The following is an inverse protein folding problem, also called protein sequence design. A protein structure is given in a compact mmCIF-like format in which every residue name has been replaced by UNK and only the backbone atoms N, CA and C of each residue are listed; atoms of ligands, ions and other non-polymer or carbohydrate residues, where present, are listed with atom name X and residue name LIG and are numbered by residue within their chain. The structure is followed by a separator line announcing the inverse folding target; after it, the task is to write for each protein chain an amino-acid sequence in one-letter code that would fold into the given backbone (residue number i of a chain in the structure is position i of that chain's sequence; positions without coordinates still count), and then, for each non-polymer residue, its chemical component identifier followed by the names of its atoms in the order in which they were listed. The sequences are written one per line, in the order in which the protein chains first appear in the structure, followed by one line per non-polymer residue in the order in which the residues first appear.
data_IF_369726315618
#
_entry.id   IF_369726315618
#
_cell.length_a   1.000
_cell.length_b   1.000
_cell.length_c   1.000
_cell.angle_alpha   90.00
_cell.angle_beta   90.00
_cell.angle_gamma   90.00
#
_symmetry.space_group_name_H-M   'P 1'
#
loop_
_entity.id
_entity.type
_entity.pdbx_description
1 polymer ?
#
# COMPACT_ATOMS: atom_id res chain seq x y z
N UNK A 1 30.82 18.09 -23.40
CA UNK A 1 30.17 17.27 -24.42
C UNK A 1 29.92 16.06 -24.07
N UNK A 2 29.29 15.47 -23.47
CA UNK A 2 28.75 13.83 -23.13
C UNK A 2 29.23 13.05 -24.09
N UNK A 3 30.23 12.20 -23.94
CA UNK A 3 30.40 11.46 -24.46
C UNK A 3 29.44 10.03 -24.83
N UNK A 4 28.66 9.66 -25.30
CA UNK A 4 27.73 9.42 -25.91
C UNK A 4 27.82 8.47 -26.54
N UNK A 5 28.42 6.38 -26.53
CA UNK A 5 28.50 5.95 -28.17
C UNK A 5 26.88 5.35 -27.56
N UNK A 6 26.84 4.96 -28.93
CA UNK A 6 25.51 4.14 -29.57
C UNK A 6 25.70 2.62 -30.05
N UNK A 7 25.46 1.71 -29.47
CA UNK A 7 25.60 0.36 -30.29
C UNK A 7 24.43 0.20 -31.21
N UNK A 8 24.25 -1.07 -32.38
CA UNK A 8 23.51 -1.46 -32.98
C UNK A 8 21.90 -1.66 -32.30
N UNK A 9 21.75 -1.69 -31.04
CA UNK A 9 20.12 -2.13 -30.51
C UNK A 9 20.32 -0.06 -29.78
N UNK A 10 20.49 0.72 -29.77
CA UNK A 10 20.43 1.96 -29.10
C UNK A 10 20.92 1.80 -27.73
N UNK A 11 21.62 0.81 -27.36
CA UNK A 11 22.60 0.61 -26.18
C UNK A 11 23.79 1.91 -25.98
N UNK A 12 24.01 2.47 -25.23
CA UNK A 12 24.84 3.41 -24.87
C UNK A 12 25.90 3.36 -23.65
N UNK A 13 26.75 4.07 -23.17
CA UNK A 13 27.63 3.81 -21.68
C UNK A 13 27.92 5.55 -21.74
N UNK A 14 27.80 6.15 -20.37
CA UNK A 14 28.01 7.22 -20.42
C UNK A 14 28.70 7.70 -18.80
N UNK A 15 29.37 8.15 -18.62
CA UNK A 15 29.94 8.43 -16.83
C UNK A 15 28.92 9.90 -16.74
N UNK A 16 28.59 10.80 -17.58
CA UNK A 16 27.72 11.97 -17.73
C UNK A 16 26.24 11.49 -16.75
N UNK A 17 26.26 11.48 -15.75
CA UNK A 17 25.04 10.92 -14.65
C UNK A 17 23.59 12.40 -14.71
N UNK A 18 24.11 13.67 -15.65
CA UNK A 18 23.36 14.44 -15.38
C UNK A 18 22.30 14.52 -16.89
N UNK A 19 22.31 13.37 -17.87
CA UNK A 19 21.49 13.27 -18.80
C UNK A 19 20.57 12.67 -18.30
N UNK A 20 20.53 11.95 -17.15
CA UNK A 20 19.01 11.20 -17.04
C UNK A 20 18.42 11.92 -16.16
N UNK A 21 16.96 11.88 -16.77
CA UNK A 21 15.82 12.57 -16.15
C UNK A 21 14.85 11.75 -15.32
N UNK A 22 14.01 12.11 -14.18
CA UNK A 22 13.40 10.90 -14.02
C UNK A 22 12.14 11.57 -13.98
N UNK A 23 10.85 11.03 -14.06
CA UNK A 23 9.28 11.16 -13.69
C UNK A 23 8.84 11.38 -12.30
N UNK A 24 8.60 12.75 -12.43
CA UNK A 24 8.03 12.84 -10.48
C UNK A 24 7.35 12.84 -10.01
N UNK A 25 6.32 11.37 -10.51
CA UNK A 25 5.63 10.21 -9.87
C UNK A 25 6.42 8.95 -9.60
N UNK A 26 7.88 8.76 -9.78
CA UNK A 26 8.47 7.73 -9.56
C UNK A 26 8.42 7.76 -8.13
N UNK A 27 9.15 6.26 -7.88
CA UNK A 27 9.33 5.84 -6.88
C UNK A 27 10.59 6.50 -5.75
N UNK A 28 10.74 6.64 -4.68
CA UNK A 28 11.80 7.37 -4.00
C UNK A 28 12.55 6.70 -3.49
N UNK A 29 14.01 6.67 -4.33
CA UNK A 29 15.43 5.83 -4.09
C UNK A 29 15.72 5.77 -2.92
N UNK A 30 15.37 3.97 -2.43
CA UNK A 30 15.83 3.68 -1.22
C UNK A 30 17.81 3.88 -0.49
N UNK A 31 17.90 4.17 -0.16
CA UNK A 31 19.32 4.03 0.58
C UNK A 31 20.04 2.89 0.43
N UNK A 32 19.52 2.19 1.58
CA UNK A 32 19.67 0.41 1.58
C UNK A 32 19.45 -0.06 0.25
N UNK A 33 18.48 0.05 -0.69
CA UNK A 33 18.81 -0.49 -1.76
C UNK A 33 19.72 -0.32 -2.86
N UNK A 34 19.79 1.21 -2.75
CA UNK A 34 21.33 1.59 -3.25
C UNK A 34 22.81 1.05 -3.08
N UNK A 35 22.87 0.76 -1.25
CA UNK A 35 23.98 0.44 -1.08
C UNK A 35 24.34 -0.90 -1.24
N UNK A 36 23.43 -1.70 -1.07
CA UNK A 36 23.24 -3.50 -1.04
C UNK A 36 23.33 -3.40 -3.00
N UNK A 37 23.35 -2.74 -4.16
CA UNK A 37 23.47 -3.03 -5.43
C UNK A 37 24.64 -2.53 -5.45
N UNK A 38 24.84 -1.03 -4.91
CA UNK A 38 26.63 -0.68 -5.25
C UNK A 38 27.54 -1.71 -4.68
N UNK A 39 27.15 -2.39 -3.57
CA UNK A 39 28.33 -3.97 -3.27
C UNK A 39 28.26 -4.68 -4.06
N UNK A 40 27.07 -5.49 -4.96
CA UNK A 40 27.19 -6.20 -5.54
C UNK A 40 27.70 -5.54 -7.08
N UNK A 41 27.52 -4.68 -7.37
CA UNK A 41 28.13 -3.83 -8.42
C UNK A 41 29.78 -4.21 -8.46
N UNK A 42 30.21 -3.83 -7.08
CA UNK A 42 31.57 -3.23 -7.06
C UNK A 42 32.42 -4.65 -7.40
N UNK A 43 31.21 -5.93 -7.36
CA UNK A 43 32.08 -7.30 -7.62
C UNK A 43 32.08 -7.51 -8.16
N UNK A 44 30.53 -7.73 -9.03
CA UNK A 44 30.03 -7.99 -10.61
C UNK A 44 29.68 -7.45 -11.54
N UNK A 45 30.49 -6.09 -11.00
CA UNK A 45 29.90 -4.78 -12.49
C UNK A 45 28.15 -4.85 -12.47
N UNK A 46 28.24 -3.95 -13.39
CA UNK A 46 26.45 -3.34 -13.36
C UNK A 46 25.91 -4.87 -14.68
N UNK A 47 25.30 -5.64 -14.01
CA UNK A 47 24.43 -7.05 -14.80
C UNK A 47 23.60 -6.84 -16.06
N UNK A 48 22.80 -5.56 -15.62
CA UNK A 48 21.64 -5.36 -16.20
C UNK A 48 21.57 -4.06 -16.75
N UNK A 49 21.38 -3.40 -17.73
CA UNK A 49 21.21 -2.53 -18.89
C UNK A 49 20.16 -1.29 -17.78
N UNK A 50 20.36 -0.06 -18.04
CA UNK A 50 19.44 0.83 -16.93
C UNK A 50 18.68 1.44 -18.47
N UNK A 51 17.07 0.97 -18.25
CA UNK A 51 16.07 1.40 -19.28
C UNK A 51 16.00 3.26 -19.58
N UNK A 52 15.93 3.72 -20.45
CA UNK A 52 15.68 4.87 -20.82
C UNK A 52 15.03 5.32 -22.54
N UNK A 53 13.68 5.96 -21.97
CA UNK A 53 13.39 6.93 -23.11
C UNK A 53 14.20 7.26 -24.13
N UNK A 54 13.76 7.88 -25.37
CA UNK A 54 14.68 8.91 -26.52
C UNK A 54 14.78 10.22 -25.45
N UNK A 55 13.96 10.50 -24.34
CA UNK A 55 13.97 12.16 -23.98
C UNK A 55 15.30 11.75 -22.69
N UNK A 56 15.92 10.49 -22.72
CA UNK A 56 16.68 10.00 -21.08
C UNK A 56 15.82 10.15 -19.91
N UNK A 57 14.51 9.76 -20.23
CA UNK A 57 13.60 9.74 -19.04
C UNK A 57 13.74 8.48 -18.65
N UNK A 58 14.28 7.81 -17.72
CA UNK A 58 14.55 6.36 -16.77
C UNK A 58 13.19 5.92 -16.47
N UNK A 59 12.83 4.91 -16.97
CA UNK A 59 12.03 3.70 -16.98
C UNK A 59 12.29 2.37 -16.06
N UNK A 60 13.65 2.23 -15.82
CA UNK A 60 14.01 0.96 -15.22
C UNK A 60 15.52 1.50 -14.27
N UNK A 61 16.31 1.40 -13.59
CA UNK A 61 17.41 1.29 -13.13
C UNK A 61 17.37 2.70 -12.57
N UNK A 62 16.68 3.31 -11.77
CA UNK A 62 16.86 4.38 -11.18
C UNK A 62 17.93 4.40 -9.66
N UNK A 63 17.75 2.91 -8.87
CA UNK A 63 18.73 2.60 -8.02
C UNK A 63 20.45 2.03 -8.60
N UNK A 64 20.11 1.63 -9.51
CA UNK A 64 21.37 1.30 -9.87
C UNK A 64 22.23 2.56 -10.51
N UNK A 65 21.41 3.99 -11.36
CA UNK A 65 22.75 4.57 -11.42
C UNK A 65 22.82 5.32 -10.15
N UNK A 66 21.97 5.49 -9.36
CA UNK A 66 22.56 6.01 -7.63
C UNK A 66 23.40 5.58 -7.28
N UNK A 67 23.71 3.86 -7.36
CA UNK A 67 24.99 3.21 -6.72
C UNK A 67 26.31 3.17 -7.47
N UNK A 68 25.87 3.38 -8.82
CA UNK A 68 27.20 3.95 -9.42
C UNK A 68 27.63 5.10 -10.01
N UNK A 69 26.75 5.72 -9.15
CA UNK A 69 27.07 7.52 -9.16
C UNK A 69 28.18 7.57 -8.00
N UNK A 70 28.10 7.26 -7.00
CA UNK A 70 28.41 7.15 -5.54
C UNK A 70 30.35 6.91 -6.03
N UNK A 71 30.64 5.95 -7.02
CA UNK A 71 31.60 5.01 -7.59
C UNK A 71 32.24 6.04 -8.68
N UNK A 72 31.59 6.73 -9.18
CA UNK A 72 32.00 7.39 -10.72
C UNK A 72 31.70 6.68 -11.34
N UNK A 73 31.07 5.41 -11.60
CA UNK A 73 31.46 4.08 -12.34
C UNK A 73 30.79 4.61 -13.74
N UNK A 74 31.01 3.70 -14.74
CA UNK A 74 30.22 3.70 -16.16
C UNK A 74 29.21 3.17 -15.84
N UNK A 75 27.98 3.91 -16.60
CA UNK A 75 26.44 3.59 -16.58
C UNK A 75 26.33 3.04 -18.27
N UNK A 76 25.98 1.66 -18.25
CA UNK A 76 25.27 0.93 -19.33
C UNK A 76 23.92 0.85 -19.26
N UNK A 77 23.18 1.59 -20.50
CA UNK A 77 21.73 1.66 -20.05
C UNK A 77 21.34 1.56 -21.98
N UNK A 78 20.30 1.41 -22.06
CA UNK A 78 19.27 0.98 -23.74
C UNK A 78 18.41 1.76 -23.72
N UNK A 79 18.06 2.14 -24.62
CA UNK A 79 16.82 3.12 -25.11
C UNK A 79 15.44 2.13 -25.78
N UNK A 80 14.55 2.42 -25.33
CA UNK A 80 13.32 1.93 -25.20
C UNK A 80 12.48 3.60 -25.81
N UNK A 81 12.31 3.45 -27.02
CA UNK A 81 11.52 4.56 -27.76
C UNK A 81 10.30 4.48 -27.65
N UNK A 82 9.50 5.95 -27.29
CA UNK A 82 8.14 5.63 -26.89
C UNK A 82 7.52 5.23 -25.55
N UNK A 83 9.19 4.90 -24.83
CA UNK A 83 8.45 4.64 -23.25
C UNK A 83 7.91 5.38 -22.46
N UNK A 84 7.07 5.25 -21.41
CA UNK A 84 6.47 6.03 -20.85
C UNK A 84 5.84 6.06 -18.78
N UNK A 85 5.58 6.42 -17.93
CA UNK A 85 4.95 5.98 -16.83
C UNK A 85 4.42 4.79 -16.60
N UNK A 86 3.77 4.33 -17.51
CA UNK A 86 3.13 3.23 -17.55
C UNK A 86 4.20 1.91 -17.56
N UNK A 87 5.21 2.05 -18.50
CA UNK A 87 6.13 0.82 -18.61
C UNK A 87 7.01 1.47 -17.17
N UNK A 88 7.42 2.18 -16.61
CA UNK A 88 7.98 2.46 -15.35
C UNK A 88 7.29 1.74 -14.27
N UNK A 89 5.61 1.58 -14.24
CA UNK A 89 5.08 0.99 -13.47
C UNK A 89 5.02 -0.91 -13.50
N UNK A 90 5.07 -1.19 -15.17
CA UNK A 90 5.02 -2.60 -15.29
C UNK A 90 6.62 -3.12 -15.04
N UNK A 91 7.34 -2.16 -15.22
CA UNK A 91 9.12 -2.60 -15.03
C UNK A 91 9.28 -2.90 -12.92
N UNK A 92 8.60 -2.27 -12.68
CA UNK A 92 8.61 -2.18 -10.95
C UNK A 92 7.69 -3.56 -10.43
N UNK A 93 6.86 -3.94 -11.44
CA UNK A 93 6.05 -4.73 -11.07
C UNK A 93 6.64 -6.74 -11.13
N UNK A 94 8.13 -6.69 -11.53
CA UNK A 94 8.45 -7.65 -11.92
C UNK A 94 9.98 -7.76 -10.80
N UNK A 95 10.38 -6.64 -10.25
CA UNK A 95 11.05 -6.08 -9.42
C UNK A 95 10.63 -6.19 -7.66
N UNK A 96 11.39 -5.11 -7.30
CA UNK A 96 10.58 -4.70 -5.71
C UNK A 96 9.73 -4.00 -5.79
N UNK A 97 8.39 -4.25 -5.95
CA UNK A 97 6.98 -4.23 -6.11
C UNK A 97 6.52 -3.22 -5.28
N UNK A 98 6.13 -1.82 -5.35
CA UNK A 98 5.33 -0.91 -5.20
C UNK A 98 4.35 -1.00 -3.47
N UNK A 99 4.95 -0.17 -3.03
CA UNK A 99 4.41 -0.19 -1.66
C UNK A 99 3.32 0.92 -1.86
N UNK A 100 2.79 0.78 -0.75
CA UNK A 100 0.96 2.19 -0.67
C UNK A 100 1.33 3.17 -0.78
N UNK A 101 2.38 3.45 -0.20
CA UNK A 101 3.01 5.18 -0.51
C UNK A 101 3.27 5.43 -1.89
N UNK A 102 3.91 4.61 -2.82
CA UNK A 102 4.69 4.80 -4.04
C UNK A 102 3.38 4.84 -5.27
N UNK A 103 2.07 3.85 -5.01
CA UNK A 103 0.92 4.13 -5.43
C UNK A 103 0.21 5.45 -5.27
N UNK A 104 0.18 5.77 -3.90
CA UNK A 104 -0.62 6.96 -3.44
C UNK A 104 -0.13 8.19 -4.12
N UNK A 105 1.27 8.20 -3.86
CA UNK A 105 2.35 9.49 -4.30
C UNK A 105 2.16 9.25 -6.34
N UNK A 106 2.11 8.28 -7.02
CA UNK A 106 1.78 8.26 -8.38
C UNK A 106 0.58 8.79 -8.73
N UNK A 107 -0.42 8.14 -7.80
CA UNK A 107 -1.63 8.61 -8.21
C UNK A 107 -2.60 9.94 -7.77
N UNK A 108 -2.07 10.40 -6.73
CA UNK A 108 -2.17 11.92 -5.78
C UNK A 108 -1.65 13.31 -7.22
N UNK A 109 -0.45 12.47 -8.30
CA UNK A 109 -0.11 13.60 -9.33
C UNK A 109 -1.89 14.32 -9.84
N UNK A 110 -1.24 15.82 -10.40
CA UNK A 110 -2.94 16.12 -10.73
C UNK A 110 -3.15 15.70 -12.03
N UNK A 111 -2.15 15.36 -12.39
CA UNK A 111 -2.39 14.94 -14.12
C UNK A 111 -3.17 13.46 -13.90
N UNK A 112 -3.19 12.99 -12.95
CA UNK A 112 -4.20 11.75 -12.75
C UNK A 112 -5.64 12.06 -12.68
N UNK A 113 -6.50 11.59 -13.59
CA UNK A 113 -8.18 11.48 -13.24
C UNK A 113 -8.64 11.01 -11.78
N UNK A 114 -7.95 10.31 -11.01
CA UNK A 114 -8.44 10.10 -9.97
C UNK A 114 -7.25 10.53 -8.87
N UNK A 115 -7.22 11.64 -9.07
CA UNK A 115 -5.55 12.56 -8.21
C UNK A 115 -6.41 12.85 -6.55
N UNK A 116 -7.62 13.17 -6.68
CA UNK A 116 -8.39 13.55 -5.35
C UNK A 116 -9.19 12.04 -4.50
N UNK A 117 -8.96 11.29 -5.08
CA UNK A 117 -9.38 9.82 -4.27
C UNK A 117 -8.18 9.59 -3.69
N UNK A 118 -6.72 9.53 -4.32
CA UNK A 118 -6.03 9.49 -3.70
C UNK A 118 -5.39 10.29 -2.15
N UNK A 119 -5.53 11.47 -2.77
CA UNK A 119 -5.75 12.48 -1.85
C UNK A 119 -6.66 12.31 -0.36
N UNK A 120 -7.50 12.13 -0.84
CA UNK A 120 -8.44 11.77 0.52
C UNK A 120 -8.00 10.55 1.07
N UNK A 121 -7.87 9.81 0.56
CA UNK A 121 -7.17 8.34 1.14
C UNK A 121 -5.89 8.75 2.55
N UNK A 122 -5.28 9.15 1.36
CA UNK A 122 -4.10 9.43 2.12
C UNK A 122 -4.20 10.63 3.78
N UNK A 123 -4.98 11.29 3.91
CA UNK A 123 -5.91 12.60 4.60
C UNK A 123 -6.96 11.66 5.66
N UNK A 124 -7.27 10.15 5.23
CA UNK A 124 -8.56 9.73 5.99
C UNK A 124 -7.51 8.57 6.63
N UNK A 125 -6.06 7.85 6.00
CA UNK A 125 -5.04 7.18 6.77
C UNK A 125 -4.80 8.32 8.11
N UNK A 126 -4.19 9.28 7.92
CA UNK A 126 -3.48 9.94 8.51
C UNK A 126 -4.45 10.52 9.53
N UNK A 127 -5.69 10.22 9.49
CA UNK A 127 -6.30 11.02 10.40
C UNK A 127 -6.72 9.60 11.62
N UNK A 128 -7.28 8.72 10.85
CA UNK A 128 -7.23 7.78 11.81
C UNK A 128 -6.37 6.70 12.22
N UNK A 129 -4.73 7.01 11.90
CA UNK A 129 -4.06 5.94 11.81
C UNK A 129 -4.01 4.15 11.61
N UNK A 130 -4.87 4.05 10.85
CA UNK A 130 -5.08 2.77 10.41
C UNK A 130 -4.42 2.14 9.74
N UNK A 131 -3.98 0.85 9.28
CA UNK A 131 -3.37 0.49 8.51
C UNK A 131 -3.61 0.11 6.51
N UNK A 132 -3.04 0.29 6.26
CA UNK A 132 -3.54 0.58 4.31
C UNK A 132 -4.79 -0.25 4.46
N UNK A 133 -4.70 -1.43 4.77
CA UNK A 133 -5.98 -2.27 4.09
C UNK A 133 -6.95 -1.96 5.00
N UNK A 134 -7.33 -1.90 5.76
CA UNK A 134 -8.36 -1.47 7.02
C UNK A 134 -8.69 -0.01 6.05
N UNK A 135 -7.95 0.23 5.99
CA UNK A 135 -8.59 2.21 4.70
C UNK A 135 -8.93 1.97 3.94
N UNK A 136 -8.12 1.00 2.51
CA UNK A 136 -8.79 0.66 1.69
C UNK A 136 -10.39 -0.25 2.10
N UNK A 137 -9.99 -0.99 2.94
CA UNK A 137 -12.04 -1.94 2.79
C UNK A 137 -12.87 -0.48 3.45
N UNK A 138 -12.52 0.01 4.28
CA UNK A 138 -13.86 1.03 4.55
C UNK A 138 -14.01 2.37 3.67
N UNK A 139 -12.99 2.54 2.72
CA UNK A 139 -13.12 3.30 1.95
C UNK A 139 -13.61 2.63 0.59
N UNK A 140 -13.70 1.55 0.05
CA UNK A 140 -14.08 0.96 -1.04
C UNK A 140 -15.09 0.23 -0.51
N UNK A 141 -15.35 -0.37 0.54
CA UNK A 141 -17.05 -1.33 0.59
C UNK A 141 -16.29 -2.44 -0.04
N UNK A 142 -15.25 -2.71 -0.29
CA UNK A 142 -14.76 -4.39 -0.71
C UNK A 142 -14.70 -5.06 -0.07
N UNK A 143 -15.45 -5.99 0.07
CA UNK A 143 -15.43 -7.28 1.20
C UNK A 143 -14.68 -8.41 0.07
N UNK A 144 -14.37 -8.23 -1.03
CA UNK A 144 -13.40 -9.52 -1.59
C UNK A 144 -11.72 -9.28 -1.96
N UNK A 145 -11.86 -8.23 -2.77
CA UNK A 145 -10.17 -8.34 -2.47
C UNK A 145 -9.86 -6.58 -1.47
N UNK A 146 -10.65 -6.49 -0.68
CA UNK A 146 -10.41 -4.84 0.22
C UNK A 146 -9.93 -3.62 -0.79
N UNK A 147 -10.70 -3.74 -2.27
CA UNK A 147 -10.08 -2.52 -2.85
C UNK A 147 -8.99 -2.62 -3.16
N UNK A 148 -8.19 -3.73 -2.91
CA UNK A 148 -6.60 -3.44 -3.42
C UNK A 148 -5.69 -3.87 -4.82
N UNK A 149 -6.73 -4.33 -5.69
CA UNK A 149 -6.63 -4.49 -6.86
C UNK A 149 -7.00 -2.91 -7.28
N UNK A 150 -7.72 -2.52 -7.58
CA UNK A 150 -8.35 -1.15 -7.91
C UNK A 150 -7.36 0.14 -7.45
N UNK A 151 -6.92 0.05 -6.07
CA UNK A 151 -6.00 0.90 -5.71
C UNK A 151 -4.76 0.60 -6.28
N UNK A 152 -3.81 -0.55 -6.73
CA UNK A 152 -2.84 -0.18 -7.44
C UNK A 152 -3.26 -0.18 -8.67
N UNK A 153 -4.01 -0.36 -9.77
CA UNK A 153 -4.42 -0.06 -10.90
C UNK A 153 -4.91 1.20 -11.11
N UNK A 154 -5.35 2.25 -10.09
CA UNK A 154 -5.39 3.82 -10.32
C UNK A 154 -6.87 3.90 -10.40
N UNK A 155 -7.78 2.80 -10.31
CA UNK A 155 -8.83 2.52 -10.61
C UNK A 155 -9.99 3.00 -9.15
N UNK A 156 -9.19 2.96 -8.01
CA UNK A 156 -9.95 3.19 -6.69
C UNK A 156 -10.67 3.63 -6.73
N UNK A 157 -11.81 3.89 -6.17
CA UNK A 157 -13.47 4.46 -5.70
C UNK A 157 -13.65 4.54 -4.21
N UNK A 158 -14.00 5.69 -3.57
CA UNK A 158 -14.53 5.86 -2.62
C UNK A 158 -15.82 5.61 -2.30
N UNK A 159 -16.80 5.11 -2.45
CA UNK A 159 -18.28 4.30 -2.39
C UNK A 159 -18.85 5.65 -1.01
N UNK A 160 -18.68 5.35 0.19
CA UNK A 160 -19.46 5.96 1.34
C UNK A 160 -18.19 6.57 1.76
N UNK A 161 -18.48 7.88 2.04
CA UNK A 161 -17.08 8.67 3.06
C UNK A 161 -17.57 8.79 4.31
N UNK A 162 -19.02 8.84 4.33
CA UNK A 162 -19.54 9.61 5.65
C UNK A 162 -19.18 8.16 6.44
N UNK A 163 -20.19 7.07 5.99
CA UNK A 163 -19.86 5.51 6.72
C UNK A 163 -18.52 4.97 6.89
N UNK A 164 -17.76 5.12 6.18
CA UNK A 164 -16.15 5.33 6.05
C UNK A 164 -15.82 5.93 7.55
N UNK A 165 -15.99 7.29 7.58
CA UNK A 165 -15.51 7.98 8.64
C UNK A 165 -16.19 7.68 10.37
N UNK A 166 -17.37 7.24 10.54
CA UNK A 166 -18.05 6.50 11.26
C UNK A 166 -17.43 5.30 12.15
N UNK A 167 -17.30 4.09 10.68
CA UNK A 167 -16.39 2.89 11.01
C UNK A 167 -15.03 3.22 11.11
N UNK A 168 -14.51 3.92 11.15
CA UNK A 168 -12.80 4.62 11.15
C UNK A 168 -12.53 4.83 12.34
N UNK A 169 -13.73 5.50 12.88
CA UNK A 169 -13.68 6.47 13.99
C UNK A 169 -13.46 5.03 15.29
N UNK A 170 -15.08 4.29 14.98
CA UNK A 170 -15.18 3.15 15.68
C UNK A 170 -13.76 1.76 16.09
N UNK A 171 -13.36 1.69 14.53
CA UNK A 171 -11.94 1.07 14.67
C UNK A 171 -11.28 1.54 15.36
N UNK A 172 -10.51 3.24 15.07
CA UNK A 172 -9.66 3.32 16.32
C UNK A 172 -9.96 3.56 17.33
N UNK A 173 -11.38 3.33 17.95
CA UNK A 173 -11.40 3.20 19.31
C UNK A 173 -10.95 1.80 19.88
N UNK A 174 -11.09 0.68 18.82
CA UNK A 174 -11.33 -0.48 19.65
C UNK A 174 -9.50 -0.74 19.44
N UNK A 175 -8.94 -0.31 18.65
CA UNK A 175 -7.91 -0.24 18.36
C UNK A 175 -7.05 0.47 19.63
N UNK A 176 -7.49 1.68 19.72
CA UNK A 176 -6.72 1.98 21.66
C UNK A 176 -6.74 1.14 22.36
N UNK A 177 -7.77 0.20 22.38
CA UNK A 177 -7.72 -0.83 23.25
C UNK A 177 -7.02 -2.43 22.94
N UNK A 178 -7.03 -2.74 21.66
CA UNK A 178 -6.44 -3.91 21.31
C UNK A 178 -6.03 -3.56 19.95
N UNK A 179 -4.30 -3.74 19.55
CA UNK A 179 -4.11 -3.20 18.04
C UNK A 179 -4.57 -4.38 16.94
N UNK A 180 -4.99 -5.39 17.42
CA UNK A 180 -5.67 -6.84 16.47
C UNK A 180 -6.58 -6.48 15.70
N UNK A 181 -7.43 -4.95 16.08
CA UNK A 181 -8.17 -4.07 15.06
C UNK A 181 -7.93 -3.89 14.35
N UNK A 182 -6.31 -3.35 14.16
CA UNK A 182 -5.75 -2.87 13.43
C UNK A 182 -5.50 -3.82 12.14
N UNK A 183 -6.02 -4.72 11.96
CA UNK A 183 -5.72 -5.44 10.70
C UNK A 183 -7.01 -6.08 9.90
N UNK A 184 -7.12 -6.27 8.82
CA UNK A 184 -8.15 -6.23 7.42
C UNK A 184 -8.84 -7.35 8.12
N UNK A 185 -8.94 -8.22 8.41
CA UNK A 185 -9.89 -9.80 8.91
C UNK A 185 -10.62 -9.29 10.15
N UNK A 186 -10.15 -8.54 11.55
CA UNK A 186 -10.58 -8.32 12.46
C UNK A 186 -11.38 -7.13 12.21
N UNK A 187 -11.52 -6.21 11.48
CA UNK A 187 -12.25 -5.08 11.03
C UNK A 187 -13.04 -5.63 10.33
N UNK A 188 -13.18 -6.60 9.15
CA UNK A 188 -14.54 -7.34 8.68
C UNK A 188 -15.33 -7.84 9.83
N UNK A 189 -14.48 -8.54 10.54
CA UNK A 189 -15.74 -9.13 11.84
C UNK A 189 -16.27 -8.10 12.46
N UNK A 190 -15.87 -7.50 12.76
CA UNK A 190 -16.30 -6.16 13.73
C UNK A 190 -17.60 -5.28 12.72
N UNK A 191 -17.18 -4.69 11.21
CA UNK A 191 -18.10 -4.67 10.32
C UNK A 191 -19.30 -5.49 9.99
N UNK A 192 -19.57 -6.55 10.18
CA UNK A 192 -20.64 -7.65 10.05
C UNK A 192 -21.18 -7.62 11.49
N UNK A 193 -20.68 -7.81 12.59
CA UNK A 193 -21.39 -7.40 13.90
C UNK A 193 -21.82 -6.06 14.32
N UNK A 194 -21.36 -5.33 13.82
CA UNK A 194 -22.25 -3.98 13.97
C UNK A 194 -23.52 -3.95 13.71
N UNK A 195 -23.78 -5.10 12.11
CA UNK A 195 -24.94 -4.78 11.91
C UNK A 195 -25.96 -5.80 12.49
N UNK A 196 -25.57 -6.61 13.23
CA UNK A 196 -26.19 -6.99 14.42
C UNK A 196 -27.12 -6.79 15.07
N UNK A 197 -28.63 -7.18 15.72
CA UNK A 197 -29.20 -6.55 16.12
C UNK A 197 -29.20 -6.08 17.66
N UNK A 198 -29.20 -5.33 18.12
CA UNK A 198 -28.50 -5.12 19.84
C UNK A 198 -27.60 -4.67 19.93
N UNK A 199 -26.40 -4.69 19.02
CA UNK A 199 -24.89 -4.16 18.66
C UNK A 199 -24.75 -2.80 19.91
N UNK A 200 -23.94 -2.73 19.99
CA UNK A 200 -23.72 -1.64 20.95
C UNK A 200 -22.14 -1.65 20.98
N UNK A 201 -21.06 -0.67 20.85
CA UNK A 201 -19.70 -0.35 20.50
C UNK A 201 -19.27 -0.15 22.11
N UNK A 202 -19.80 0.39 23.05
CA UNK A 202 -19.83 0.44 24.59
C UNK A 202 -19.36 -1.11 24.91
N UNK A 203 -20.56 -1.93 24.63
CA UNK A 203 -20.54 -3.22 25.10
C UNK A 203 -19.44 -3.92 24.95
N UNK A 204 -19.11 -3.71 23.71
CA UNK A 204 -17.92 -4.36 22.92
C UNK A 204 -16.75 -3.36 23.53
N UNK A 205 -16.72 -2.97 23.30
CA UNK A 205 -15.53 -1.83 24.11
C UNK A 205 -14.72 -2.61 25.16
N UNK A 206 -15.47 -2.28 26.24
CA UNK A 206 -15.78 -2.70 27.91
C UNK A 206 -15.64 -4.24 27.84
N UNK A 207 -16.14 -4.89 27.05
CA UNK A 207 -15.60 -6.65 27.07
C UNK A 207 -13.93 -6.95 26.70
N UNK A 208 -14.02 -6.28 25.62
CA UNK A 208 -12.51 -6.32 25.15
C UNK A 208 -11.49 -5.57 26.21
N UNK A 209 -11.79 -4.84 26.62
CA UNK A 209 -10.73 -4.01 27.67
C UNK A 209 -10.51 -5.49 29.25
N UNK A 210 -11.99 -5.94 29.01
CA UNK A 210 -11.52 -6.80 30.46
C UNK A 210 -11.61 -8.09 30.34
N UNK A 211 -11.32 -8.75 29.16
CA UNK A 211 -11.40 -9.98 28.26
C UNK A 211 -10.88 -10.41 27.11
N UNK A 212 -9.71 -9.05 26.77
CA UNK A 212 -8.35 -9.58 25.72
C UNK A 212 -8.37 -10.70 25.28
N UNK A 213 -7.67 -11.41 26.73
CA UNK A 213 -7.13 -12.70 26.57
C UNK A 213 -7.97 -13.99 25.70
N UNK A 214 -9.20 -13.39 26.36
CA UNK A 214 -10.31 -14.65 25.54
C UNK A 214 -10.18 -14.71 23.54
N UNK A 215 -9.88 -13.49 23.05
CA UNK A 215 -9.77 -13.32 21.86
C UNK A 215 -8.82 -14.04 21.47
N UNK A 216 -8.74 -15.73 20.74
CA UNK A 216 -7.40 -15.89 20.66
C UNK A 216 -7.66 -15.55 18.70
N UNK A 217 -6.28 -15.49 18.87
CA UNK A 217 -5.91 -15.43 16.58
C UNK A 217 -6.96 -16.77 15.82
N UNK A 218 -7.90 -15.67 15.00
CA UNK A 218 -8.51 -16.31 14.24
C UNK A 218 -8.32 -16.50 12.80
N UNK A 219 -8.29 -17.26 12.09
CA UNK A 219 -7.85 -17.97 10.43
C UNK A 219 -8.06 -16.93 9.66
N UNK A 220 -9.81 -17.20 9.45
CA UNK A 220 -10.89 -17.11 8.56
C UNK A 220 -11.59 -15.57 9.31
N UNK A 221 -12.22 -15.48 8.63
CA UNK A 221 -13.40 -13.58 8.58
C UNK A 221 -14.70 -14.74 9.62
N UNK A 222 -15.41 -15.66 9.27
CA UNK A 222 -16.09 -16.44 10.24
C UNK A 222 -15.62 -16.60 11.47
N UNK A 223 -14.32 -17.01 11.53
CA UNK A 223 -14.04 -17.10 12.92
C UNK A 223 -13.56 -15.73 13.73
N UNK A 224 -13.15 -14.39 13.24
CA UNK A 224 -13.58 -13.73 13.46
C UNK A 224 -15.04 -12.88 13.99
N UNK A 225 -16.04 -13.26 13.52
CA UNK A 225 -17.37 -13.30 13.78
C UNK A 225 -17.43 -13.81 15.05
N UNK A 226 -17.57 -15.31 14.95
CA UNK A 226 -17.85 -15.72 15.97
C UNK A 226 -16.89 -15.60 17.14
N UNK A 227 -15.87 -14.93 17.11
CA UNK A 227 -14.88 -14.87 18.32
C UNK A 227 -15.76 -13.28 19.08
N UNK A 228 -16.16 -12.53 18.16
CA UNK A 228 -16.27 -11.43 18.64
C UNK A 228 -17.71 -11.44 19.40
N UNK A 229 -18.40 -12.52 18.83
CA UNK A 229 -19.80 -12.47 19.24
C UNK A 229 -19.50 -13.00 20.76
N UNK A 230 -18.80 -14.13 20.95
CA UNK A 230 -18.34 -15.11 21.81
C UNK A 230 -18.20 -13.62 23.04
N UNK A 231 -16.90 -13.22 22.95
CA UNK A 231 -16.46 -12.12 24.03
C UNK A 231 -17.45 -11.33 24.21
N UNK A 232 -18.12 -10.40 23.54
CA UNK A 232 -19.11 -9.23 23.07
C UNK A 232 -20.12 -9.62 24.34
N UNK A 233 -20.52 -11.32 23.97
CA UNK A 233 -21.62 -11.90 24.65
C UNK A 233 -21.21 -12.46 26.54
N UNK A 234 -19.62 -12.39 26.67
CA UNK A 234 -19.25 -13.60 27.44
C UNK A 234 -19.63 -12.23 28.92
N UNK A 235 -20.31 -13.02 29.95
CA UNK A 235 -20.82 -12.82 31.42
C UNK A 235 -21.81 -11.85 30.94
N UNK A 236 -22.23 -11.38 29.93
CA UNK A 236 -23.46 -10.39 30.04
C UNK A 236 -24.54 -10.60 30.65
N UNK A 237 -24.49 -10.08 31.85
CA UNK A 237 -25.99 -10.39 32.64
C UNK A 237 -27.67 -10.06 31.65
N UNK A 238 -27.58 -9.45 31.28
CA UNK A 238 -28.84 -9.09 30.63
C UNK A 238 -29.26 -9.98 29.19
N UNK A 239 -29.75 -10.91 29.08
CA UNK A 239 -30.22 -11.89 27.61
C UNK A 239 -30.39 -11.06 26.54
N UNK A 240 -31.01 -9.91 27.24
CA UNK A 240 -31.70 -9.27 25.61
C UNK A 240 -30.87 -8.34 25.42
N UNK A 241 -29.59 -8.02 25.62
CA UNK A 241 -28.30 -7.42 25.22
C UNK A 241 -27.74 -8.19 24.66
N UNK A 242 -27.71 -9.46 24.23
CA UNK A 242 -26.93 -10.48 23.61
C UNK A 242 -26.94 -10.11 22.39
N UNK A 243 -25.85 -9.95 21.62
CA UNK A 243 -25.88 -10.89 19.72
C UNK A 243 -26.17 -12.10 19.51
N UNK A 244 -26.48 -12.01 18.62
CA UNK A 244 -26.62 -13.68 18.13
C UNK A 244 -25.98 -13.79 16.85
N UNK A 245 -25.45 -14.76 16.39
CA UNK A 245 -24.88 -15.01 14.88
C UNK A 245 -26.17 -15.27 13.99
N UNK A 246 -26.45 -14.21 13.25
CA UNK A 246 -27.93 -14.56 12.40
C UNK A 246 -27.61 -14.79 10.68
N UNK A 247 -26.02 -14.54 11.43
CA UNK A 247 -25.05 -14.78 9.32
C UNK A 247 -24.73 -15.99 9.57
N UNK A 248 -25.56 -16.83 9.02
CA UNK A 248 -25.72 -18.18 7.78
C UNK A 248 -25.40 -17.66 6.56
#
# INVERSE_FOLDING_TARGET
MSNITYGTQKTGVTRDYSIFKYFDRNRIVSKTNVEKLRQDMLIHGQKDEVVINERFMVIDGQHRIAALEKDLKVVKFRVKPGANMQDVIAANNTGIKWNNLAWVRNFSHPEHKNNKVYITYSEFKDKHKLCDGVCQLLLSEDFHDYGRKSFKDGTFKIKNAGRAEENAQALAELVAVDKMFNSVRCAVGFLKIQTLPYFRLPILKAQIEKYSNKITHRVTHSDWVDGLIKVYNFNLKAPAKRIKNSII
#
